data_IF_625748409797
#
_entry.id   IF_625748409797
#
_cell.length_a   1.000
_cell.length_b   1.000
_cell.length_c   1.000
_cell.angle_alpha   90.00
_cell.angle_beta   90.00
_cell.angle_gamma   90.00
#
_symmetry.space_group_name_H-M   'P 1'
#
loop_
_entity.id
_entity.type
_entity.pdbx_description
1 polymer ?
#
# COMPACT_ATOMS: atom_id res chain seq x y z
N UNK A 1 56.72 -30.18 -6.04
CA UNK A 1 56.39 -29.32 -6.71
C UNK A 1 54.83 -29.23 -6.34
N UNK A 2 54.21 -29.99 -7.52
CA UNK A 2 53.10 -30.36 -6.68
C UNK A 2 51.99 -29.90 -6.21
N UNK A 3 52.38 -30.48 -4.70
CA UNK A 3 52.01 -30.44 -3.20
C UNK A 3 52.07 -29.29 -3.10
N UNK A 4 52.87 -28.22 -2.96
CA UNK A 4 53.53 -27.45 -2.91
C UNK A 4 52.70 -26.07 -3.24
N UNK A 5 52.43 -26.00 -4.88
CA UNK A 5 51.37 -25.27 -5.60
C UNK A 5 50.26 -25.72 -4.95
N UNK A 6 49.61 -27.10 -5.05
CA UNK A 6 48.55 -26.78 -4.11
C UNK A 6 48.10 -26.31 -2.84
N UNK A 7 49.08 -26.72 -1.90
CA UNK A 7 48.86 -25.74 -0.80
C UNK A 7 48.81 -24.31 -1.05
N UNK A 8 49.50 -23.86 -2.12
CA UNK A 8 49.01 -22.11 -2.37
C UNK A 8 48.10 -21.82 -2.83
N UNK A 9 47.26 -22.61 -3.72
CA UNK A 9 46.21 -22.62 -4.36
C UNK A 9 45.03 -22.58 -3.14
N UNK A 10 45.35 -23.44 -2.85
CA UNK A 10 44.23 -23.34 -1.35
C UNK A 10 44.45 -22.43 -0.07
N UNK A 11 45.36 -21.52 -0.08
CA UNK A 11 45.51 -21.01 1.09
C UNK A 11 44.80 -19.74 0.29
N UNK A 12 45.23 -19.51 -1.69
CA UNK A 12 44.68 -18.14 -1.99
C UNK A 12 43.46 -18.10 -2.33
N UNK A 13 42.24 -19.30 -2.18
CA UNK A 13 41.20 -19.40 -2.47
C UNK A 13 40.82 -19.63 -0.91
N UNK A 14 41.33 -19.68 0.27
CA UNK A 14 40.71 -19.61 1.52
C UNK A 14 41.01 -18.25 2.03
N UNK A 15 41.91 -17.78 1.63
CA UNK A 15 42.34 -16.00 1.86
C UNK A 15 41.12 -15.34 0.98
N UNK A 16 40.67 -15.49 -0.20
CA UNK A 16 39.62 -15.05 -0.75
C UNK A 16 38.57 -15.18 -0.44
N UNK A 17 37.94 -16.09 0.28
CA UNK A 17 36.59 -17.05 0.61
C UNK A 17 36.53 -15.96 1.96
N UNK A 18 37.64 -15.56 2.76
CA UNK A 18 37.68 -14.48 3.97
C UNK A 18 37.52 -12.77 3.58
N UNK A 19 38.19 -12.50 2.51
CA UNK A 19 38.19 -11.36 1.82
C UNK A 19 36.74 -10.68 1.56
N UNK A 20 36.19 -11.82 1.10
CA UNK A 20 34.76 -11.93 0.31
C UNK A 20 33.60 -11.63 1.49
N UNK A 21 33.97 -12.64 2.46
CA UNK A 21 33.11 -12.48 3.95
C UNK A 21 33.58 -11.54 4.76
N UNK A 22 34.59 -10.79 4.96
CA UNK A 22 34.70 -9.68 5.22
C UNK A 22 34.37 -8.17 4.68
N UNK A 23 34.30 -8.27 3.49
CA UNK A 23 33.48 -7.59 2.47
C UNK A 23 32.22 -7.10 2.48
N UNK A 24 31.53 -8.60 2.44
CA UNK A 24 30.02 -8.96 2.82
C UNK A 24 29.43 -8.47 4.22
N UNK A 25 30.71 -8.73 5.28
CA UNK A 25 30.17 -7.88 6.61
C UNK A 25 30.01 -6.50 6.71
N UNK A 26 30.95 -5.72 5.96
CA UNK A 26 31.48 -4.71 5.88
C UNK A 26 29.85 -4.11 4.99
N UNK A 27 29.98 -4.66 3.88
CA UNK A 27 29.18 -3.45 3.17
C UNK A 27 27.36 -3.98 3.92
N UNK A 28 26.93 -4.96 4.89
CA UNK A 28 25.37 -5.26 5.81
C UNK A 28 25.98 -3.96 6.43
N UNK A 29 26.61 -4.06 7.28
CA UNK A 29 26.75 -3.20 8.61
C UNK A 29 27.58 -2.23 9.13
N UNK A 30 28.16 -1.89 8.12
CA UNK A 30 29.01 -0.35 7.93
C UNK A 30 27.82 0.73 8.09
N UNK A 31 26.53 0.51 7.16
CA UNK A 31 25.76 1.43 6.65
C UNK A 31 24.52 1.55 7.88
N UNK A 32 24.50 0.22 8.71
CA UNK A 32 23.61 0.15 9.95
C UNK A 32 24.36 1.24 11.30
N UNK A 33 26.30 1.43 10.95
CA UNK A 33 26.61 1.85 12.49
C UNK A 33 26.42 3.09 11.92
N UNK A 34 26.45 3.65 10.40
CA UNK A 34 26.53 4.91 10.21
C UNK A 34 25.30 5.60 10.31
N UNK A 35 24.08 4.96 10.61
CA UNK A 35 22.56 5.38 10.82
C UNK A 35 22.63 5.62 12.10
N UNK A 36 23.64 5.22 13.19
CA UNK A 36 23.35 5.40 14.44
C UNK A 36 23.79 6.49 15.13
N UNK A 37 23.55 7.88 14.39
CA UNK A 37 24.23 8.67 14.42
C UNK A 37 23.04 9.80 15.43
N UNK A 38 23.31 10.63 16.34
CA UNK A 38 22.68 11.75 16.54
C UNK A 38 22.47 12.76 15.96
N UNK A 39 20.99 13.12 15.17
CA UNK A 39 20.37 14.15 14.62
C UNK A 39 20.80 15.31 15.63
N UNK A 40 21.31 16.50 15.28
CA UNK A 40 21.41 17.71 16.27
C UNK A 40 19.90 18.45 16.43
N UNK A 41 19.50 18.48 15.69
CA UNK A 41 18.03 19.21 15.31
C UNK A 41 16.77 18.71 15.03
N UNK A 42 16.75 17.46 15.34
CA UNK A 42 15.75 16.55 14.56
C UNK A 42 14.46 16.72 15.61
N UNK A 43 14.95 17.39 16.97
CA UNK A 43 13.93 17.63 17.97
C UNK A 43 12.86 18.50 17.69
N UNK A 44 13.47 19.57 16.73
CA UNK A 44 12.75 20.64 16.38
C UNK A 44 12.33 20.71 15.39
N UNK A 45 12.16 19.73 14.46
CA UNK A 45 11.11 19.47 13.46
C UNK A 45 10.30 18.25 13.46
N UNK A 46 10.92 17.27 14.24
CA UNK A 46 10.08 16.17 14.56
C UNK A 46 8.64 16.10 15.32
N UNK A 47 7.47 15.96 15.09
CA UNK A 47 6.29 15.87 15.98
C UNK A 47 5.43 14.45 16.17
N UNK A 48 4.42 14.53 16.88
CA UNK A 48 4.06 13.37 17.05
C UNK A 48 2.25 13.18 15.87
N UNK A 49 2.63 11.91 15.44
CA UNK A 49 1.37 11.56 14.56
C UNK A 49 -0.18 12.50 14.30
N UNK A 50 -0.16 12.62 16.25
CA UNK A 50 -1.33 13.52 15.99
C UNK A 50 -1.28 14.64 15.99
N UNK A 51 -0.10 15.16 15.68
CA UNK A 51 -0.03 16.83 15.06
C UNK A 51 0.07 17.16 13.63
N UNK A 52 -0.58 15.89 12.62
CA UNK A 52 -0.20 16.31 11.67
C UNK A 52 -1.72 17.07 11.05
N UNK A 53 -1.34 18.00 10.33
CA UNK A 53 -2.39 18.94 9.83
C UNK A 53 -1.93 19.55 8.66
N UNK A 54 -2.63 19.23 7.51
CA UNK A 54 -2.49 19.23 6.07
C UNK A 54 -2.94 20.80 5.57
N UNK A 55 -2.60 21.55 4.85
CA UNK A 55 -3.25 22.60 4.04
C UNK A 55 -4.74 22.56 2.88
N UNK A 56 -5.50 23.17 3.65
CA UNK A 56 -6.82 23.34 3.40
C UNK A 56 -7.10 22.79 1.66
N UNK A 57 -6.14 23.03 0.19
CA UNK A 57 -6.14 23.02 -0.54
C UNK A 57 -5.61 21.37 -0.99
N UNK A 58 -5.20 20.43 -0.19
CA UNK A 58 -4.94 19.02 -0.27
C UNK A 58 -6.29 18.30 -0.61
N UNK A 59 -6.03 17.47 -1.55
CA UNK A 59 -7.54 16.71 -1.74
C UNK A 59 -7.09 15.06 -2.06
N UNK A 60 -5.67 14.84 -1.77
CA UNK A 60 -5.64 13.62 -2.08
C UNK A 60 -4.33 13.28 -0.96
N UNK A 61 -4.53 12.61 0.27
CA UNK A 61 -3.20 11.92 1.16
C UNK A 61 -2.51 10.64 0.70
N UNK A 62 -1.34 10.19 0.36
CA UNK A 62 -1.13 9.30 0.17
C UNK A 62 -0.17 8.66 1.53
N UNK A 63 -0.54 7.99 2.17
CA UNK A 63 0.41 7.03 3.41
C UNK A 63 0.53 6.30 2.71
N UNK A 64 1.93 6.20 3.07
CA UNK A 64 2.74 4.68 2.43
C UNK A 64 3.06 3.55 3.94
N UNK A 65 3.81 2.01 2.88
CA UNK A 65 4.18 1.43 4.23
C UNK A 65 5.40 0.98 3.46
N UNK A 66 5.84 0.90 4.37
CA UNK A 66 7.18 0.19 3.81
C UNK A 66 7.39 -1.08 3.76
N UNK A 67 6.83 -1.86 4.52
CA UNK A 67 5.99 -3.49 3.72
C UNK A 67 4.73 -3.88 4.71
N UNK A 68 4.44 -4.12 4.05
CA UNK A 68 2.80 -4.86 4.38
C UNK A 68 2.74 -6.14 5.83
N UNK A 69 3.94 -6.31 6.00
CA UNK A 69 4.11 -7.45 6.97
C UNK A 69 4.56 -6.63 8.38
N UNK A 70 4.05 -5.64 8.36
CA UNK A 70 4.75 -4.60 10.03
C UNK A 70 3.08 -4.07 10.58
N UNK A 71 2.38 -4.50 12.06
CA UNK A 71 1.41 -4.27 12.66
C UNK A 71 1.70 -3.01 12.77
N UNK A 72 2.32 -2.25 12.97
CA UNK A 72 3.02 -0.87 13.24
C UNK A 72 2.19 0.43 12.45
N UNK A 73 2.57 -0.24 10.79
CA UNK A 73 2.37 0.37 9.59
C UNK A 73 0.87 0.42 9.55
N UNK A 74 0.25 -0.57 9.85
CA UNK A 74 -1.04 -0.67 10.17
C UNK A 74 -2.66 -0.20 11.25
N UNK A 75 -1.35 0.13 11.98
CA UNK A 75 -2.14 1.32 13.39
C UNK A 75 -1.94 2.37 12.77
N UNK A 76 -0.42 2.98 12.32
CA UNK A 76 -0.41 4.14 11.49
C UNK A 76 -1.46 4.61 10.49
N UNK A 77 -2.23 3.17 10.16
CA UNK A 77 -3.38 3.81 9.09
C UNK A 77 -4.35 4.58 9.86
N UNK A 78 -5.18 3.55 11.25
CA UNK A 78 -5.96 4.21 11.59
C UNK A 78 -5.64 5.67 12.63
N UNK A 79 -4.48 5.58 13.15
CA UNK A 79 -4.02 7.02 13.60
C UNK A 79 -3.96 8.30 13.13
N UNK A 80 -3.56 8.12 11.59
CA UNK A 80 -3.26 9.03 10.71
C UNK A 80 -5.35 9.20 10.52
N UNK A 81 -5.84 8.49 9.89
CA UNK A 81 -7.06 8.08 10.06
C UNK A 81 -7.80 9.36 10.98
N UNK A 82 -7.35 9.15 12.24
CA UNK A 82 -8.80 9.38 12.84
C UNK A 82 -7.71 11.17 13.40
N UNK A 83 -6.48 11.39 13.10
CA UNK A 83 -5.99 12.64 12.64
C UNK A 83 -6.80 13.70 11.81
N UNK A 84 -6.61 13.11 10.85
CA UNK A 84 -7.03 13.84 9.28
C UNK A 84 -8.71 14.33 9.56
N UNK A 85 -9.33 13.06 10.49
CA UNK A 85 -11.07 13.13 10.86
C UNK A 85 -10.80 14.69 11.33
N UNK A 86 -10.31 14.34 12.63
CA UNK A 86 -10.21 15.36 13.38
C UNK A 86 -10.15 16.89 13.29
N UNK A 87 -8.75 17.03 12.25
CA UNK A 87 -8.22 18.69 12.02
C UNK A 87 -8.47 18.69 10.26
N UNK A 88 -8.47 17.44 9.33
CA UNK A 88 -9.03 18.32 8.68
C UNK A 88 -10.13 17.40 7.77
N UNK A 89 -11.49 17.32 8.51
CA UNK A 89 -12.78 17.06 8.52
C UNK A 89 -12.55 15.93 6.89
N UNK A 90 -11.72 14.89 6.94
CA UNK A 90 -11.16 13.94 6.42
C UNK A 90 -12.92 12.87 6.51
N UNK A 91 -13.10 12.62 5.47
CA UNK A 91 -14.08 11.92 5.27
C UNK A 91 -13.74 10.48 4.24
N UNK A 92 -13.48 10.00 3.86
CA UNK A 92 -13.02 9.04 3.17
C UNK A 92 -11.59 8.62 3.09
N UNK A 93 -11.26 7.29 3.44
CA UNK A 93 -10.28 6.06 3.13
C UNK A 93 -10.13 5.26 2.06
N UNK A 94 -9.45 5.19 1.15
CA UNK A 94 -9.52 4.32 0.22
C UNK A 94 -7.63 3.26 0.52
N UNK A 95 -7.85 1.95 0.51
CA UNK A 95 -6.85 1.28 0.69
C UNK A 95 -6.46 0.51 -0.66
N UNK A 96 -5.14 -0.01 -0.88
CA UNK A 96 -4.31 -1.12 -1.73
C UNK A 96 -5.42 -2.48 -1.43
N UNK A 97 -6.64 -2.29 -2.04
CA UNK A 97 -7.65 -3.38 -2.18
C UNK A 97 -8.24 -3.59 -3.33
N UNK A 98 -8.87 -5.07 -3.86
CA UNK A 98 -10.02 -4.74 -4.93
C UNK A 98 -11.16 -3.55 -4.48
N UNK A 99 -11.84 -2.88 -5.90
CA UNK A 99 -12.76 -1.93 -5.77
C UNK A 99 -13.98 -2.49 -4.91
N UNK A 100 -14.14 -3.92 -5.38
CA UNK A 100 -15.67 -4.03 -4.60
C UNK A 100 -15.52 -4.84 -3.38
N UNK A 101 -14.54 -4.97 -3.05
CA UNK A 101 -13.86 -5.49 -1.59
C UNK A 101 -14.41 -4.53 -0.75
N UNK A 102 -13.57 -3.30 -1.14
CA UNK A 102 -13.89 -1.38 -0.88
C UNK A 102 -15.18 -1.50 -0.42
N UNK A 103 -15.96 -1.71 -1.49
CA UNK A 103 -17.54 -1.24 -1.05
C UNK A 103 -18.57 -2.09 -0.08
N UNK A 104 -17.88 -3.31 -0.15
CA UNK A 104 -18.96 -4.26 0.62
C UNK A 104 -18.46 -4.02 1.98
N UNK A 105 -16.58 -3.11 2.09
CA UNK A 105 -16.45 -2.85 3.84
C UNK A 105 -17.30 -1.31 3.64
N UNK A 106 -17.21 -0.82 2.65
CA UNK A 106 -18.17 0.45 2.90
C UNK A 106 -20.05 0.53 3.14
N UNK A 107 -20.40 -0.84 2.93
CA UNK A 107 -22.09 -1.39 3.25
C UNK A 107 -21.54 -1.92 4.54
N UNK A 108 -20.99 -2.31 5.16
CA UNK A 108 -20.54 -2.33 6.32
C UNK A 108 -20.59 -1.49 7.12
N UNK A 109 -19.60 -0.70 7.12
CA UNK A 109 -19.44 0.38 8.18
C UNK A 109 -20.55 1.60 7.93
N UNK A 110 -22.07 1.84 6.97
CA UNK A 110 -22.90 2.49 7.04
C UNK A 110 -24.05 1.22 7.30
N UNK A 111 -23.63 -0.19 7.62
CA UNK A 111 -24.65 -1.07 8.34
C UNK A 111 -25.10 -0.66 9.58
N UNK A 112 -25.94 -1.54 10.51
CA UNK A 112 -26.31 -1.73 11.83
C UNK A 112 -25.95 -2.74 12.37
N UNK A 113 -24.66 -3.85 12.12
CA UNK A 113 -24.58 -4.94 12.65
C UNK A 113 -22.86 -5.06 12.85
N UNK A 114 -22.45 -4.83 13.45
CA UNK A 114 -20.75 -5.46 13.84
C UNK A 114 -20.23 -6.51 13.76
N UNK A 115 -19.20 -6.83 13.06
CA UNK A 115 -18.03 -7.46 12.99
C UNK A 115 -16.85 -7.23 13.04
N UNK A 116 -16.39 -8.31 14.18
CA UNK A 116 -14.63 -8.74 14.64
C UNK A 116 -14.25 -8.93 13.89
N UNK A 117 -14.64 -10.02 12.54
CA UNK A 117 -13.94 -10.21 11.56
C UNK A 117 -13.76 -9.81 10.30
N UNK A 118 -13.95 -8.67 9.81
CA UNK A 118 -15.13 -8.29 8.78
C UNK A 118 -13.72 -7.88 7.74
N UNK A 119 -12.40 -8.41 7.80
CA UNK A 119 -11.26 -7.62 7.56
C UNK A 119 -11.16 -9.13 7.02
N UNK A 120 -11.73 -10.01 7.03
CA UNK A 120 -11.60 -11.38 6.24
C UNK A 120 -12.30 -10.99 4.92
N UNK A 121 -12.90 -10.39 4.37
CA UNK A 121 -13.19 -9.80 3.14
C UNK A 121 -12.51 -9.55 1.95
N UNK A 122 -11.26 -9.13 3.07
CA UNK A 122 -10.51 -8.76 1.78
C UNK A 122 -9.46 -9.80 1.32
N UNK A 123 -8.98 -10.10 -0.22
CA UNK A 123 -8.05 -11.35 -0.71
C UNK A 123 -7.22 -11.25 -0.11
N UNK A 124 -6.57 -10.14 0.32
CA UNK A 124 -4.76 -10.13 0.47
C UNK A 124 -5.00 -10.21 1.72
N UNK A 125 -4.24 -11.56 2.32
CA UNK A 125 -4.40 -11.99 3.94
C UNK A 125 -3.86 -11.27 5.03
N UNK A 126 -2.76 -10.18 3.81
CA UNK A 126 -1.84 -9.32 4.98
C UNK A 126 -2.91 -8.27 5.79
N UNK A 127 -4.53 -8.02 5.22
CA UNK A 127 -5.34 -7.30 6.47
C UNK A 127 -5.99 -8.36 6.47
N UNK A 128 -6.06 -9.77 6.77
CA UNK A 128 -6.78 -10.66 7.87
C UNK A 128 -5.87 -10.52 9.13
N UNK A 129 -6.43 -8.99 9.99
CA UNK A 129 -5.53 -8.82 11.23
C UNK A 129 -6.87 -8.07 12.03
N UNK A 130 -6.08 -8.28 13.17
CA UNK A 130 -6.65 -7.26 14.15
C UNK A 130 -6.84 -5.78 13.99
N UNK A 131 -5.61 -5.39 13.80
CA UNK A 131 -5.44 -4.08 13.41
C UNK A 131 -5.85 -3.71 12.11
N UNK A 132 -6.29 -4.03 11.29
CA UNK A 132 -7.18 -3.79 10.22
C UNK A 132 -8.65 -3.72 10.46
N UNK A 133 -9.18 -4.61 11.53
CA UNK A 133 -10.46 -5.02 12.04
C UNK A 133 -10.63 -3.44 12.97
N UNK A 134 -9.49 -3.38 13.92
CA UNK A 134 -9.82 -2.01 14.64
C UNK A 134 -10.12 -0.99 13.90
N UNK A 135 -9.02 -0.69 12.70
CA UNK A 135 -9.64 0.50 11.53
C UNK A 135 -11.04 0.38 11.03
N UNK A 136 -11.49 -0.59 10.67
CA UNK A 136 -12.67 -0.51 9.70
C UNK A 136 -14.20 -0.75 10.84
N UNK A 137 -13.69 -1.19 11.91
CA UNK A 137 -14.45 -1.21 13.44
C UNK A 137 -14.47 0.22 14.20
N UNK A 138 -13.64 1.08 14.07
CA UNK A 138 -13.43 2.71 13.89
C UNK A 138 -14.45 3.23 13.28
N UNK A 139 -14.25 3.32 12.00
CA UNK A 139 -15.33 4.02 11.28
C UNK A 139 -16.58 3.72 11.11
N UNK A 140 -17.34 2.21 11.66
CA UNK A 140 -18.00 1.68 11.75
C UNK A 140 -18.62 2.16 13.15
N UNK A 141 -18.05 2.38 13.83
CA UNK A 141 -18.52 2.85 15.45
C UNK A 141 -18.54 4.47 14.94
N UNK A 142 -17.62 5.22 14.21
CA UNK A 142 -17.85 6.25 14.32
C UNK A 142 -19.56 6.80 13.51
N UNK A 143 -19.38 6.20 12.20
CA UNK A 143 -20.91 6.14 11.81
C UNK A 143 -22.23 5.87 12.27
N UNK A 144 -22.18 5.37 13.71
CA UNK A 144 -23.11 5.02 14.14
C UNK A 144 -23.39 6.21 15.14
N UNK A 145 -22.79 7.31 15.16
CA UNK A 145 -22.99 8.19 15.93
C UNK A 145 -23.00 9.86 15.23
N UNK A 146 -22.39 9.65 13.78
CA UNK A 146 -22.44 10.83 12.79
C UNK A 146 -23.28 10.83 12.06
N UNK A 147 -23.92 12.30 11.45
CA UNK A 147 -24.76 12.50 10.79
C UNK A 147 -24.54 12.36 9.47
N UNK A 148 -25.76 11.89 8.92
CA UNK A 148 -25.23 10.94 7.01
C UNK A 148 -24.05 11.92 6.68
N UNK A 149 -24.05 13.52 6.58
CA UNK A 149 -23.41 14.34 6.22
C UNK A 149 -21.96 13.91 6.36
N UNK A 150 -21.56 13.57 7.78
CA UNK A 150 -20.50 13.76 8.09
C UNK A 150 -19.97 12.44 8.48
N UNK A 151 -20.61 10.98 7.78
CA UNK A 151 -20.49 9.68 7.73
C UNK A 151 -18.83 9.75 6.61
N UNK A 152 -17.98 8.59 7.39
CA UNK A 152 -16.88 7.91 6.93
C UNK A 152 -16.84 6.81 5.27
N UNK A 153 -16.59 6.49 4.42
CA UNK A 153 -16.72 6.14 3.60
C UNK A 153 -15.47 5.32 3.03
N UNK A 154 -15.37 4.14 3.03
CA UNK A 154 -14.10 3.11 2.98
C UNK A 154 -14.32 2.81 1.18
N UNK A 155 -13.44 2.21 0.75
CA UNK A 155 -12.90 2.11 -1.02
C UNK A 155 -11.50 0.85 -0.95
N UNK A 156 -11.47 0.63 -2.19
CA UNK A 156 -10.80 -0.31 -2.43
C UNK A 156 -10.27 0.19 -3.73
N UNK A 157 -8.70 0.62 -3.95
CA UNK A 157 -8.44 1.31 -5.41
C UNK A 157 -7.28 0.27 -6.18
N UNK A 158 -7.51 -0.88 -5.95
CA UNK A 158 -7.19 -1.93 -6.91
C UNK A 158 -8.24 -2.38 -7.59
N UNK A 159 -7.50 -3.62 -8.63
CA UNK A 159 -8.52 -4.53 -9.73
C UNK A 159 -7.76 -5.89 -9.74
N UNK A 160 -6.77 -6.40 -9.03
CA UNK A 160 -6.26 -7.85 -8.76
C UNK A 160 -7.26 -8.76 -8.41
N UNK A 161 -8.29 -8.86 -7.67
CA UNK A 161 -9.33 -9.27 -7.16
C UNK A 161 -10.65 -9.23 -7.49
N UNK A 162 -11.41 -9.57 -8.73
CA UNK A 162 -12.65 -8.92 -9.38
C UNK A 162 -13.92 -9.62 -9.17
N UNK A 163 -13.67 -10.81 -7.86
CA UNK A 163 -15.12 -11.21 -7.66
C UNK A 163 -16.14 -10.33 -6.97
N UNK A 164 -15.12 -9.84 -6.36
CA UNK A 164 -16.36 -8.67 -5.12
C UNK A 164 -17.04 -7.74 -6.46
N UNK A 165 -16.16 -7.27 -6.74
CA UNK A 165 -17.23 -6.08 -7.90
C UNK A 165 -17.89 -6.82 -9.58
N UNK A 166 -17.79 -8.45 -9.26
CA UNK A 166 -19.07 -8.91 -10.05
C UNK A 166 -20.00 -9.38 -9.19
N UNK A 167 -19.81 -9.41 -8.09
CA UNK A 167 -21.09 -9.49 -7.02
C UNK A 167 -21.58 -8.22 -6.76
N UNK A 168 -20.83 -7.31 -6.87
CA UNK A 168 -21.84 -5.84 -6.91
C UNK A 168 -22.83 -5.96 -8.45
N UNK A 169 -21.74 -6.42 -9.58
CA UNK A 169 -23.12 -6.14 -10.53
C UNK A 169 -23.73 -7.01 -10.93
N UNK A 170 -23.99 -8.23 -10.26
CA UNK A 170 -25.08 -9.42 -10.45
C UNK A 170 -25.94 -8.73 -9.58
N UNK A 171 -26.12 -8.28 -8.74
CA UNK A 171 -26.82 -7.56 -7.56
C UNK A 171 -27.16 -6.69 -8.31
N UNK A 172 -26.92 -5.79 -9.26
CA UNK A 172 -27.43 -4.32 -9.52
C UNK A 172 -28.39 -5.05 -10.91
N UNK A 173 -28.05 -6.25 -11.38
CA UNK A 173 -28.50 -6.62 -12.35
C UNK A 173 -29.91 -7.48 -12.22
N UNK A 174 -29.76 -7.49 -10.95
CA UNK A 174 -31.22 -8.37 -10.17
C UNK A 174 -32.13 -7.60 -9.80
N UNK A 175 -31.81 -6.12 -9.38
CA UNK A 175 -32.16 -5.50 -8.61
C UNK A 175 -33.29 -4.69 -9.96
N UNK A 176 -32.19 -4.58 -10.81
CA UNK A 176 -33.23 -3.75 -12.30
C UNK A 176 -33.60 -4.79 -12.81
N UNK A 177 -34.06 -6.14 -12.70
CA UNK A 177 -34.65 -6.68 -13.54
C UNK A 177 -33.99 -6.96 -15.03
N UNK A 178 -32.86 -7.03 -15.06
CA UNK A 178 -31.76 -7.45 -16.38
C UNK A 178 -31.80 -8.84 -16.81
N UNK A 179 -32.30 -8.89 -18.19
CA UNK A 179 -32.91 -10.49 -18.58
C UNK A 179 -31.36 -11.21 -18.12
N UNK A 180 -30.05 -11.21 -18.55
CA UNK A 180 -28.79 -11.72 -18.91
C UNK A 180 -28.25 -11.73 -17.11
N UNK A 181 -28.91 -11.45 -15.90
CA UNK A 181 -28.42 -11.81 -14.64
C UNK A 181 -28.36 -13.62 -14.62
N UNK A 182 -29.28 -14.11 -15.22
CA UNK A 182 -29.12 -15.71 -15.02
C UNK A 182 -27.71 -16.10 -15.61
N UNK A 183 -27.91 -15.77 -16.70
CA UNK A 183 -26.51 -16.33 -17.36
C UNK A 183 -24.85 -15.84 -16.93
N UNK A 184 -24.98 -14.53 -16.80
CA UNK A 184 -23.62 -13.93 -16.10
C UNK A 184 -23.47 -14.66 -14.54
N UNK A 185 -24.71 -14.92 -13.46
CA UNK A 185 -24.18 -15.61 -13.01
C UNK A 185 -23.63 -16.76 -12.63
N UNK A 186 -24.06 -17.56 -13.36
CA UNK A 186 -23.95 -18.92 -14.15
C UNK A 186 -22.52 -19.25 -14.71
N UNK A 187 -21.81 -18.18 -15.38
CA UNK A 187 -20.97 -17.84 -16.20
C UNK A 187 -19.68 -17.34 -15.13
N UNK A 188 -20.25 -16.68 -14.24
CA UNK A 188 -18.84 -16.08 -13.16
C UNK A 188 -18.66 -16.74 -12.08
N UNK A 189 -19.91 -17.99 -11.67
CA UNK A 189 -20.00 -19.12 -10.50
C UNK A 189 -18.52 -19.80 -10.60
N UNK A 190 -17.69 -20.00 -11.36
CA UNK A 190 -16.34 -20.41 -12.11
C UNK A 190 -15.05 -19.57 -11.01
N UNK A 191 -15.44 -18.19 -10.85
CA UNK A 191 -14.43 -17.26 -10.63
C UNK A 191 -13.96 -17.84 -9.02
N UNK A 192 -14.92 -19.10 -8.18
CA UNK A 192 -14.41 -19.17 -6.97
C UNK A 192 -13.75 -20.40 -7.15
N UNK A 193 -13.78 -20.98 -8.33
CA UNK A 193 -12.49 -22.13 -8.56
C UNK A 193 -11.04 -21.44 -9.28
N UNK A 194 -10.21 -20.98 -8.63
CA UNK A 194 -8.72 -20.64 -9.08
C UNK A 194 -8.23 -21.56 -10.08
N UNK A 195 -8.92 -22.78 -10.94
CA UNK A 195 -8.75 -23.44 -12.31
C UNK A 195 -8.43 -22.89 -13.41
N UNK A 196 -9.66 -21.68 -13.41
CA UNK A 196 -10.05 -21.20 -14.79
C UNK A 196 -9.56 -19.90 -14.65
N UNK A 197 -8.88 -19.38 -16.08
CA UNK A 197 -8.42 -17.86 -16.56
C UNK A 197 -9.53 -17.18 -16.11
N UNK A 198 -9.51 -16.21 -15.45
CA UNK A 198 -10.45 -15.65 -14.99
C UNK A 198 -10.82 -14.43 -16.10
N UNK A 199 -9.33 -14.13 -16.54
CA UNK A 199 -9.38 -12.60 -17.65
C UNK A 199 -10.31 -13.32 -18.95
N UNK A 200 -10.16 -14.80 -18.88
CA UNK A 200 -10.83 -15.06 -20.40
C UNK A 200 -12.19 -15.29 -20.13
N UNK A 201 -12.92 -15.42 -19.09
CA UNK A 201 -14.22 -15.57 -18.65
C UNK A 201 -14.93 -13.89 -18.86
N UNK A 202 -14.36 -13.15 -18.25
CA UNK A 202 -14.51 -11.77 -18.25
C UNK A 202 -14.46 -11.08 -19.56
N UNK A 203 -12.76 -11.20 -20.63
CA UNK A 203 -13.37 -10.85 -21.92
C UNK A 203 -13.91 -11.74 -23.27
N UNK A 204 -14.60 -12.92 -22.27
CA UNK A 204 -15.39 -13.44 -23.48
C UNK A 204 -16.99 -12.52 -23.29
N UNK A 205 -17.43 -12.06 -21.77
CA UNK A 205 -18.39 -11.46 -21.22
C UNK A 205 -18.47 -9.87 -21.56
N UNK A 206 -17.68 -9.30 -22.22
CA UNK A 206 -17.18 -8.00 -22.25
C UNK A 206 -17.95 -7.13 -22.80
N UNK A 207 -18.57 -7.53 -23.94
CA UNK A 207 -19.60 -6.77 -24.84
C UNK A 207 -21.33 -6.70 -23.52
N UNK A 208 -21.65 -7.96 -23.06
CA UNK A 208 -22.42 -7.39 -22.29
C UNK A 208 -22.25 -6.66 -20.60
N UNK A 209 -21.03 -6.87 -20.47
CA UNK A 209 -20.64 -5.95 -19.50
C UNK A 209 -20.91 -4.49 -19.64
N UNK A 210 -20.39 -4.30 -20.80
CA UNK A 210 -20.21 -2.35 -21.47
C UNK A 210 -21.90 -2.11 -21.84
N UNK A 211 -22.74 -2.93 -22.48
CA UNK A 211 -24.07 -2.80 -22.55
C UNK A 211 -24.46 -2.21 -20.65
N UNK A 212 -24.21 -3.59 -19.94
CA UNK A 212 -24.58 -3.23 -18.31
C UNK A 212 -24.29 -1.85 -17.84
N UNK A 213 -23.01 -1.49 -17.88
CA UNK A 213 -22.21 -0.37 -17.86
C UNK A 213 -23.35 0.89 -18.75
N UNK A 214 -23.29 0.73 -19.60
CA UNK A 214 -24.20 1.55 -20.56
C UNK A 214 -25.92 2.15 -19.90
N UNK A 215 -26.20 0.73 -19.66
CA UNK A 215 -27.34 1.13 -18.78
C UNK A 215 -27.31 1.76 -17.18
N UNK A 216 -26.37 1.56 -16.81
CA UNK A 216 -25.54 2.11 -15.51
C UNK A 216 -25.18 3.67 -15.56
N UNK A 217 -25.03 3.62 -16.39
CA UNK A 217 -24.58 5.23 -16.77
C UNK A 217 -25.26 6.40 -17.53
N UNK A 218 -26.76 5.84 -17.61
CA UNK A 218 -28.03 6.56 -17.74
C UNK A 218 -28.81 6.79 -16.61
N UNK A 219 -28.24 6.38 -15.21
CA UNK A 219 -28.99 6.24 -13.89
C UNK A 219 -28.05 7.18 -13.28
N UNK A 220 -29.02 8.43 -12.82
CA UNK A 220 -28.31 9.41 -11.45
C UNK A 220 -27.99 8.73 -10.39
N UNK A 221 -28.11 7.52 -9.73
CA UNK A 221 -28.30 7.07 -8.86
C UNK A 221 -26.33 6.66 -8.29
N UNK A 222 -26.44 6.85 -7.01
CA UNK A 222 -25.04 6.59 -6.55
C UNK A 222 -24.88 5.31 -6.70
N UNK A 223 -25.38 3.91 -6.53
CA UNK A 223 -25.31 3.10 -6.75
C UNK A 223 -25.12 2.81 -7.99
N UNK A 224 -25.54 3.08 -9.02
CA UNK A 224 -25.18 3.07 -10.60
C UNK A 224 -24.18 3.82 -11.18
N UNK A 225 -23.49 4.46 -10.68
CA UNK A 225 -22.24 5.40 -10.60
C UNK A 225 -21.06 4.17 -9.77
N UNK A 226 -21.38 3.55 -8.79
CA UNK A 226 -20.48 2.67 -8.16
C UNK A 226 -20.34 1.27 -9.38
N UNK A 227 -21.43 1.23 -9.79
CA UNK A 227 -21.66 -0.42 -10.51
C UNK A 227 -21.11 0.11 -11.76
N UNK A 228 -20.90 0.88 -12.42
CA UNK A 228 -20.62 1.32 -13.44
C UNK A 228 -19.11 1.58 -13.55
N UNK A 229 -18.54 2.23 -12.13
CA UNK A 229 -16.72 2.04 -12.07
C UNK A 229 -16.78 0.41 -11.67
N UNK A 230 -17.26 -0.28 -10.86
CA UNK A 230 -16.73 -1.95 -10.56
C UNK A 230 -16.68 -2.71 -12.43
N UNK A 231 -17.68 -1.76 -13.15
CA UNK A 231 -17.53 -2.92 -14.67
C UNK A 231 -15.80 -2.59 -15.24
N UNK A 232 -15.68 -1.12 -14.82
CA UNK A 232 -14.90 -0.54 -15.48
C UNK A 232 -13.32 -1.36 -14.64
N UNK A 233 -13.41 -1.51 -12.76
CA UNK A 233 -12.44 -2.17 -12.56
C UNK A 233 -12.41 -3.95 -12.99
N UNK A 234 -13.28 -4.73 -13.18
CA UNK A 234 -13.33 -5.65 -13.92
C UNK A 234 -12.47 -5.70 -14.79
N UNK A 235 -12.68 -5.14 -16.57
CA UNK A 235 -12.28 -4.99 -17.28
C UNK A 235 -10.68 -4.64 -17.72
N UNK A 236 -10.72 -3.79 -16.01
CA UNK A 236 -9.04 -3.45 -16.06
C UNK A 236 -8.53 -4.41 -15.39
N UNK A 237 -8.88 -5.18 -14.64
CA UNK A 237 -8.54 -6.58 -14.45
C UNK A 237 -8.08 -7.73 -15.36
N UNK A 238 -8.78 -7.78 -16.31
CA UNK A 238 -8.34 -8.72 -18.23
C UNK A 238 -7.05 -7.81 -18.53
N UNK A 239 -6.64 -6.64 -18.51
CA UNK A 239 -5.50 -5.83 -19.14
C UNK A 239 -4.59 -6.48 -18.14
N UNK A 240 -4.78 -6.53 -17.05
CA UNK A 240 -3.52 -6.67 -15.80
C UNK A 240 -3.07 -7.96 -16.37
N UNK A 241 -4.43 -9.06 -15.99
CA UNK A 241 -3.85 -10.48 -16.18
C UNK A 241 -3.49 -10.76 -17.57
N UNK A 242 -3.38 -10.17 -18.27
CA UNK A 242 -3.18 -10.50 -19.81
C UNK A 242 -1.86 -10.36 -20.32
N UNK A 243 -0.66 -9.49 -19.35
CA UNK A 243 0.53 -9.29 -19.30
C UNK A 243 1.56 -10.45 -18.90
N UNK A 244 2.90 -10.27 -19.26
CA UNK A 244 3.39 -11.05 -19.12
C UNK A 244 4.14 -10.77 -17.85
N UNK A 245 4.04 -11.03 -16.79
CA UNK A 245 4.24 -10.93 -15.51
C UNK A 245 5.68 -11.04 -15.61
N UNK A 246 6.95 -11.74 -16.23
CA UNK A 246 8.00 -11.52 -16.48
C UNK A 246 8.43 -10.19 -16.57
N UNK A 247 7.70 -9.43 -17.64
CA UNK A 247 8.21 -8.37 -17.45
C UNK A 247 7.59 -7.20 -16.01
N UNK A 248 8.57 -7.04 -15.30
CA UNK A 248 8.19 -6.53 -14.08
C UNK A 248 7.62 -4.91 -14.36
N UNK A 249 8.38 -4.60 -15.34
CA UNK A 249 8.03 -2.48 -15.14
C UNK A 249 6.86 -2.80 -15.79
N UNK A 250 6.25 -3.43 -16.76
CA UNK A 250 5.28 -3.69 -17.76
C UNK A 250 4.37 -3.90 -16.61
N UNK A 251 4.59 -4.43 -16.15
CA UNK A 251 3.01 -5.30 -15.07
C UNK A 251 2.78 -4.18 -13.93
N UNK A 252 4.00 -3.66 -13.72
CA UNK A 252 3.74 -2.34 -12.61
C UNK A 252 3.09 -1.02 -13.05
N UNK A 253 3.88 -0.54 -14.01
CA UNK A 253 3.14 0.28 -14.81
C UNK A 253 1.60 0.32 -14.89
N UNK A 254 1.50 -0.66 -15.99
CA UNK A 254 -0.46 -1.05 -15.93
C UNK A 254 -1.15 -1.17 -14.78
N UNK A 255 -0.75 -1.63 -13.83
CA UNK A 255 -1.08 -1.83 -12.38
C UNK A 255 -1.36 -0.34 -11.51
N UNK A 256 -0.34 0.43 -11.55
CA UNK A 256 -0.45 1.85 -11.05
C UNK A 256 -1.21 2.70 -11.84
N UNK A 257 -1.23 2.82 -13.13
CA UNK A 257 -1.81 3.59 -14.43
C UNK A 257 -2.73 3.48 -13.75
N UNK A 258 -3.69 2.26 -13.82
CA UNK A 258 -5.60 1.74 -13.42
C UNK A 258 -5.32 1.88 -12.17
N UNK A 259 -4.37 1.74 -10.85
CA UNK A 259 -5.01 2.30 -9.72
C UNK A 259 -5.25 3.94 -9.30
N UNK A 260 -4.57 4.56 -10.07
CA UNK A 260 -4.41 5.87 -10.13
C UNK A 260 -6.02 6.20 -10.93
N UNK A 261 -6.36 5.41 -11.61
CA UNK A 261 -7.83 5.89 -12.37
C UNK A 261 -8.78 5.73 -11.72
N UNK A 262 -8.86 4.80 -10.21
CA UNK A 262 -9.92 4.56 -9.20
C UNK A 262 -9.55 5.44 -8.33
N UNK A 263 -8.61 5.90 -7.63
CA UNK A 263 -8.17 7.04 -6.75
C UNK A 263 -8.86 8.46 -7.82
N UNK A 264 -8.61 8.94 -8.55
CA UNK A 264 -9.03 9.72 -9.46
C UNK A 264 -10.74 9.63 -9.37
N UNK A 265 -10.93 9.01 -9.91
CA UNK A 265 -12.63 8.28 -10.04
C UNK A 265 -13.49 8.30 -8.76
N UNK A 266 -12.70 7.95 -7.09
CA UNK A 266 -12.91 7.80 -6.03
C UNK A 266 -12.81 9.31 -5.48
N UNK A 267 -12.04 10.60 -6.08
CA UNK A 267 -12.08 11.50 -5.66
C UNK A 267 -13.29 12.19 -6.21
N UNK A 268 -13.10 12.28 -7.52
CA UNK A 268 -14.52 12.52 -8.32
C UNK A 268 -15.71 12.53 -7.51
N UNK A 269 -15.72 11.21 -7.50
CA UNK A 269 -17.01 10.87 -6.42
C UNK A 269 -17.57 11.17 -5.27
N UNK A 270 -16.93 11.66 -4.75
CA UNK A 270 -16.55 12.09 -3.42
C UNK A 270 -16.85 13.58 -3.69
N UNK A 271 -16.09 14.44 -4.34
CA UNK A 271 -16.28 15.79 -4.74
C UNK A 271 -17.67 16.05 -4.74
N UNK A 272 -18.50 15.51 -6.12
CA UNK A 272 -19.47 15.72 -6.16
C UNK A 272 -20.58 15.91 -5.14
N UNK A 273 -19.98 14.77 -3.85
CA UNK A 273 -21.11 15.01 -2.65
C UNK A 273 -20.46 16.02 -1.85
N UNK A 274 -19.81 16.75 -2.02
CA UNK A 274 -19.44 17.94 -1.19
C UNK A 274 -18.07 17.30 0.02
N UNK A 275 -17.33 16.38 -0.54
CA UNK A 275 -16.23 15.69 0.22
C UNK A 275 -15.22 16.15 -0.13
N UNK A 276 -14.19 17.01 0.65
CA UNK A 276 -12.73 17.36 -0.42
C UNK A 276 -11.29 16.55 -0.16
N UNK A 277 -11.67 15.66 0.71
CA UNK A 277 -9.97 15.44 1.00
C UNK A 277 -10.24 13.69 1.03
N UNK A 278 -9.34 12.94 0.37
CA UNK A 278 -9.44 11.44 -0.02
C UNK A 278 -8.05 10.90 0.78
N UNK A 279 -7.81 10.01 1.72
CA UNK A 279 -6.99 9.33 2.26
C UNK A 279 -6.29 7.97 1.62
N UNK A 280 -5.44 7.77 1.15
CA UNK A 280 -5.31 6.80 0.17
C UNK A 280 -4.22 5.78 1.21
N UNK A 281 -3.89 4.76 1.36
CA UNK A 281 -3.02 4.09 1.64
C UNK A 281 -2.57 2.83 1.00
N UNK A 282 -1.31 2.37 0.98
CA UNK A 282 -1.00 1.20 0.03
C UNK A 282 0.48 1.25 0.35
N UNK A 283 1.53 0.14 -0.33
CA UNK A 283 2.94 0.25 -0.56
C UNK A 283 3.47 1.69 -0.79
N UNK A 284 4.95 2.01 -0.22
CA UNK A 284 5.26 3.49 -0.17
C UNK A 284 5.78 3.27 -2.10
N UNK A 285 6.32 2.09 -2.36
CA UNK A 285 6.76 2.26 -3.92
C UNK A 285 5.17 2.50 -4.63
N UNK A 286 4.15 2.18 -4.69
CA UNK A 286 2.61 2.48 -5.26
C UNK A 286 2.62 4.18 -5.07
N UNK A 287 2.75 4.81 -3.49
CA UNK A 287 2.06 6.15 -3.42
C UNK A 287 3.32 7.19 -3.86
N UNK A 288 4.33 7.16 -4.20
CA UNK A 288 5.12 7.53 -4.16
C UNK A 288 5.83 8.62 -5.04
N UNK A 289 6.49 9.62 -5.12
CA UNK A 289 6.10 10.40 -6.87
C UNK A 289 7.08 10.14 -7.83
N UNK A 290 8.14 9.48 -7.60
CA UNK A 290 8.86 8.56 -8.35
C UNK A 290 8.90 7.06 -8.07
N UNK A 291 9.44 5.71 -8.70
CA UNK A 291 10.55 4.96 -8.55
C UNK A 291 11.20 4.76 -9.64
N UNK A 292 12.43 3.75 -9.92
CA UNK A 292 13.11 3.06 -10.73
C UNK A 292 12.67 2.52 -11.83
N UNK A 293 12.52 1.59 -11.23
CA UNK A 293 11.84 0.64 -12.42
C UNK A 293 10.76 0.77 -13.02
N UNK A 294 9.74 1.51 -12.50
CA UNK A 294 8.39 1.48 -13.33
C UNK A 294 7.43 3.05 -13.00
N UNK A 295 6.80 3.33 -13.54
CA UNK A 295 5.98 4.75 -12.85
C UNK A 295 5.34 4.64 -11.62
N UNK A 296 4.83 4.62 -10.73
CA UNK A 296 4.01 4.52 -9.61
C UNK A 296 2.58 5.18 -9.79
N UNK A 297 1.96 4.92 -9.25
CA UNK A 297 0.79 5.53 -8.95
C UNK A 297 0.73 7.10 -8.53
N UNK A 298 1.70 6.86 -7.35
CA UNK A 298 1.58 8.67 -7.03
C UNK A 298 2.54 9.11 -7.89
N UNK A 299 3.32 8.62 -9.17
CA UNK A 299 3.30 9.88 -10.19
C UNK A 299 2.06 10.10 -10.71
N UNK A 300 1.70 9.15 -11.72
CA UNK A 300 0.02 9.78 -12.38
C UNK A 300 -0.72 10.55 -11.25
N UNK A 301 -0.68 10.36 -9.60
CA UNK A 301 -1.55 11.22 -9.19
C UNK A 301 -0.77 13.08 -9.07
N UNK A 302 0.25 12.64 -8.97
CA UNK A 302 0.93 13.78 -8.88
C UNK A 302 1.07 14.60 -9.93
N UNK A 303 1.02 13.77 -11.41
CA UNK A 303 0.43 14.74 -12.99
C UNK A 303 -1.06 15.11 -12.63
N UNK A 304 -2.19 14.54 -11.98
CA UNK A 304 -3.66 14.80 -12.02
C UNK A 304 -3.94 15.91 -11.04
N UNK A 305 -3.18 15.76 -9.98
CA UNK A 305 -3.70 16.79 -8.64
C UNK A 305 -2.89 17.67 -8.29
N UNK A 306 -1.18 17.39 -9.19
CA UNK A 306 -0.55 18.44 -8.69
C UNK A 306 0.06 18.51 -7.24
N UNK A 307 0.12 20.27 -6.53
CA UNK A 307 0.33 19.97 -5.20
C UNK A 307 -1.04 19.99 -4.35
N UNK A 308 -2.24 19.56 -4.77
CA UNK A 308 -2.83 18.69 -4.25
C UNK A 308 -2.76 17.51 -3.27
N UNK A 309 -1.93 16.85 -4.13
CA UNK A 309 -1.54 15.28 -3.74
C UNK A 309 -0.18 15.61 -2.53
N UNK A 310 -0.53 15.24 -1.39
CA UNK A 310 0.14 15.49 -0.36
C UNK A 310 0.99 13.94 0.21
N UNK A 311 2.32 13.29 -0.06
CA UNK A 311 2.28 12.49 0.34
C UNK A 311 3.39 11.75 1.76
N UNK A 312 2.96 11.02 2.73
CA UNK A 312 3.26 10.58 3.62
C UNK A 312 4.18 9.39 3.71
N UNK A 313 5.16 9.18 3.35
CA UNK A 313 5.97 8.02 3.53
C UNK A 313 6.08 7.03 4.88
N UNK A 314 6.26 6.04 5.02
CA UNK A 314 7.16 5.72 6.45
C UNK A 314 8.01 4.48 6.43
N UNK A 315 9.29 4.68 6.92
CA UNK A 315 10.27 3.87 7.35
C UNK A 315 10.35 3.40 9.06
N UNK A 316 11.06 2.16 8.89
CA UNK A 316 11.53 1.75 10.37
C UNK A 316 12.92 1.50 10.64
N UNK A 317 13.61 2.19 12.22
CA UNK A 317 15.40 1.65 11.62
C UNK A 317 15.22 0.34 11.73
N UNK A 318 14.56 -1.11 12.48
CA UNK A 318 14.61 -2.31 12.86
C UNK A 318 13.00 -2.66 13.15
N UNK A 319 12.82 -3.96 12.39
CA UNK A 319 11.51 -4.21 12.74
C UNK A 319 11.92 -5.78 11.94
N UNK A 320 11.05 -6.70 12.89
CA UNK A 320 10.09 -8.04 12.34
C UNK A 320 9.28 -7.96 11.77
N UNK A 321 9.54 -8.30 10.76
CA UNK A 321 8.43 -8.49 9.24
C UNK A 321 7.53 -10.05 9.42
N UNK A 322 6.46 -10.09 9.12
CA UNK A 322 6.14 -11.54 8.38
C UNK A 322 5.25 -11.45 6.82
N UNK A 323 6.03 -12.39 6.53
CA UNK A 323 6.34 -12.30 5.04
C UNK A 323 6.35 -13.14 4.09
N UNK A 324 5.79 -13.44 2.90
CA UNK A 324 5.83 -14.64 2.48
C UNK A 324 7.38 -14.94 2.42
N UNK A 325 7.35 -16.22 1.87
CA UNK A 325 9.04 -16.97 1.76
C UNK A 325 8.73 -17.82 0.13
N UNK A 326 9.87 -17.39 -0.59
CA UNK A 326 9.68 -17.69 -1.78
C UNK A 326 10.38 -19.02 -1.76
N UNK A 327 9.27 -20.34 -2.15
CA UNK A 327 9.83 -21.59 -2.58
C UNK A 327 8.64 -22.50 -2.58
N UNK A 328 8.80 -23.85 -2.51
CA UNK A 328 7.65 -24.61 -2.93
C UNK A 328 6.18 -24.70 -1.88
N UNK A 329 6.50 -24.73 -0.87
CA UNK A 329 6.19 -24.27 1.02
C UNK A 329 5.73 -22.98 0.99
N UNK A 330 5.62 -22.32 0.10
CA UNK A 330 5.38 -21.15 0.53
C UNK A 330 4.83 -20.29 1.95
N UNK A 331 5.48 -20.17 2.51
CA UNK A 331 5.33 -19.52 4.21
C UNK A 331 4.92 -18.20 4.52
N UNK A 332 4.23 -17.83 5.09
CA UNK A 332 4.58 -16.38 5.80
C UNK A 332 5.41 -16.72 7.37
N UNK A 333 6.39 -16.26 7.26
CA UNK A 333 7.46 -16.30 8.30
C UNK A 333 7.92 -15.11 9.17
N UNK A 334 8.67 -14.92 10.21
CA UNK A 334 8.70 -13.52 10.79
C UNK A 334 10.44 -13.08 10.18
N UNK A 335 11.28 -12.66 10.37
CA UNK A 335 12.28 -12.19 9.68
C UNK A 335 12.49 -10.55 9.98
N UNK A 336 13.99 -10.41 10.35
CA UNK A 336 14.45 -8.86 10.88
C UNK A 336 15.15 -8.20 9.96
N UNK A 337 14.42 -7.37 9.84
CA UNK A 337 15.28 -6.32 8.94
C UNK A 337 15.72 -5.28 9.66
N UNK A 338 16.89 -4.14 9.48
CA UNK A 338 17.56 -2.89 9.63
C UNK A 338 17.08 -2.43 8.53
N UNK A 339 16.66 -0.82 8.45
CA UNK A 339 16.91 0.37 7.50
C UNK A 339 18.09 0.07 7.27
N UNK A 340 19.09 0.88 7.99
CA UNK A 340 20.12 2.00 8.28
C UNK A 340 19.99 3.22 7.68
N UNK A 341 18.73 3.81 7.73
CA UNK A 341 18.05 5.15 7.83
C UNK A 341 18.37 5.79 9.18
N UNK A 342 18.97 7.13 9.05
CA UNK A 342 19.59 7.74 10.44
C UNK A 342 18.13 8.58 10.81
N UNK A 343 17.27 8.74 10.05
CA UNK A 343 15.73 9.64 10.80
C UNK A 343 14.85 8.66 10.91
N UNK A 344 14.96 7.07 10.94
CA UNK A 344 14.18 5.80 11.39
C UNK A 344 15.24 5.69 12.59
N UNK A 345 16.32 5.94 12.60
CA UNK A 345 17.02 5.58 14.17
C UNK A 345 16.61 6.77 14.93
N UNK A 346 16.22 8.05 14.16
CA UNK A 346 15.75 8.88 15.68
C UNK A 346 14.63 9.13 16.59
N UNK A 347 13.85 7.99 15.75
CA UNK A 347 12.72 7.60 16.72
C UNK A 347 12.55 7.21 17.53
N UNK A 348 13.62 6.70 18.10
CA UNK A 348 13.82 6.56 19.79
C UNK A 348 13.67 7.75 20.36
N UNK A 349 14.13 8.73 20.03
CA UNK A 349 13.76 10.28 20.79
C UNK A 349 12.42 10.45 21.15
N UNK A 350 11.48 9.98 20.34
CA UNK A 350 10.05 10.25 20.45
C UNK A 350 8.99 8.99 21.11
N UNK A 351 9.49 8.51 22.08
CA UNK A 351 8.61 6.82 22.45
C UNK A 351 8.67 6.23 21.22
N UNK A 352 9.44 6.40 20.25
CA UNK A 352 9.60 5.45 19.05
C UNK A 352 8.87 5.57 17.60
N UNK A 353 8.55 6.56 17.74
CA UNK A 353 7.50 6.88 16.62
C UNK A 353 7.63 8.49 16.39
N UNK A 354 7.63 8.97 15.11
CA UNK A 354 7.31 10.79 15.07
C UNK A 354 7.02 10.79 13.14
N UNK A 355 6.79 11.94 13.31
CA UNK A 355 5.84 12.54 11.73
C UNK A 355 7.06 13.51 11.70
N UNK A 356 7.72 13.92 10.38
CA UNK A 356 8.33 14.51 10.26
C UNK A 356 7.86 15.21 8.43
N UNK A 357 7.41 16.55 8.20
CA UNK A 357 7.13 17.08 7.24
C UNK A 357 8.28 17.64 6.50
N UNK A 358 8.27 17.46 5.10
CA UNK A 358 9.82 17.98 4.49
C UNK A 358 9.20 19.43 4.23
N UNK A 359 8.54 19.76 3.93
CA UNK A 359 7.68 21.21 3.39
C UNK A 359 8.35 22.36 5.16
N UNK A 360 8.00 21.85 6.31
CA UNK A 360 8.63 22.85 7.08
C UNK A 360 9.83 22.56 7.56
N UNK A 361 10.87 21.74 6.62
CA UNK A 361 11.89 21.41 6.98
C UNK A 361 13.20 22.66 6.13
N UNK A 362 13.95 23.43 6.71
CA UNK A 362 14.51 24.70 6.27
C UNK A 362 15.93 24.48 6.05
N UNK A 363 16.81 24.31 7.12
CA UNK A 363 17.91 24.04 7.15
C UNK A 363 18.19 23.08 8.10
N UNK A 364 19.98 23.31 8.38
CA UNK A 364 20.35 22.09 9.75
C UNK A 364 20.78 20.85 9.14
N UNK A 365 20.40 19.99 9.57
CA UNK A 365 21.33 18.30 9.54
C UNK A 365 20.10 17.56 9.27
N UNK A 366 19.11 17.74 9.62
CA UNK A 366 17.93 16.81 9.13
C UNK A 366 17.62 17.36 7.54
N UNK A 367 17.84 19.25 7.44
CA UNK A 367 17.46 19.20 6.34
C UNK A 367 18.33 18.33 5.32
N UNK A 368 19.59 18.88 5.14
CA UNK A 368 20.52 17.77 4.68
C UNK A 368 20.14 16.41 4.73
N UNK A 369 19.77 15.58 5.64
CA UNK A 369 19.29 14.69 5.18
C UNK A 369 18.08 14.05 4.54
N UNK A 370 17.43 15.11 4.45
CA UNK A 370 15.72 14.79 3.41
C UNK A 370 16.33 14.93 2.29
N UNK A 371 17.61 16.18 1.37
CA UNK A 371 17.85 16.14 0.62
C UNK A 371 19.01 15.42 -0.12
N UNK A 372 19.17 14.74 0.45
CA UNK A 372 20.72 13.22 0.10
C UNK A 372 20.28 11.88 -0.10
N UNK A 373 20.99 11.49 -0.74
CA UNK A 373 20.41 9.74 -0.73
C UNK A 373 20.77 9.14 0.49
N UNK A 374 19.96 8.93 0.89
CA UNK A 374 19.85 7.45 2.41
C UNK A 374 19.66 6.10 2.10
N UNK A 375 19.77 5.61 2.89
CA UNK A 375 18.69 4.14 2.82
C UNK A 375 17.65 3.82 3.93
N UNK A 376 16.77 3.39 2.63
CA UNK A 376 15.68 3.12 3.47
C UNK A 376 14.80 1.70 3.05
N UNK A 377 14.11 1.30 3.96
CA UNK A 377 13.50 0.23 3.71
C UNK A 377 12.26 0.12 2.63
N UNK A 378 12.59 -0.48 0.98
CA UNK A 378 11.12 -0.75 0.84
C UNK A 378 11.52 -2.41 0.59
N UNK A 379 10.14 -3.18 0.88
CA UNK A 379 10.12 -4.34 0.99
C UNK A 379 8.76 -4.81 1.01
N UNK A 380 8.67 -5.94 -0.36
CA UNK A 380 7.28 -6.33 -1.03
C UNK A 380 7.09 -7.60 -0.08
N UNK A 381 6.35 -8.32 -0.56
CA UNK A 381 5.57 -8.97 -0.07
C UNK A 381 6.62 -11.25 -0.52
N UNK A 382 7.10 -11.06 -0.37
CA UNK A 382 8.80 -11.87 -0.98
C UNK A 382 9.65 -11.91 -0.13
N UNK A 383 10.18 -12.89 0.33
CA UNK A 383 11.45 -13.00 1.07
C UNK A 383 12.09 -14.31 0.71
N UNK A 384 13.48 -14.07 0.39
CA UNK A 384 14.51 -15.18 0.20
C UNK A 384 15.64 -14.99 0.93
N UNK A 385 16.14 -15.94 1.47
CA UNK A 385 17.16 -16.28 2.41
C UNK A 385 18.98 -15.27 1.88
N UNK A 386 18.59 -15.39 0.94
CA UNK A 386 20.13 -14.38 0.28
C UNK A 386 19.63 -12.73 0.53
N UNK A 387 18.40 -12.44 0.45
CA UNK A 387 18.22 -11.30 0.92
C UNK A 387 19.13 -10.67 2.36
N UNK A 388 19.71 -11.77 3.49
CA UNK A 388 20.52 -11.30 4.34
C UNK A 388 21.61 -10.92 4.02
N UNK A 389 21.96 -11.45 3.17
CA UNK A 389 23.56 -10.84 2.19
C UNK A 389 23.52 -10.07 1.15
N UNK A 390 22.11 -9.43 0.99
CA UNK A 390 22.30 -8.52 -0.09
C UNK A 390 21.11 -7.73 0.31
N UNK A 391 22.03 -6.70 1.28
CA UNK A 391 20.69 -5.32 1.84
C UNK A 391 20.08 -4.53 0.45
N UNK A 392 20.44 -4.74 -0.99
CA UNK A 392 19.98 -4.03 -2.11
C UNK A 392 18.51 -4.68 -2.37
N UNK A 393 18.25 -5.77 -1.86
CA UNK A 393 16.97 -6.55 -1.90
C UNK A 393 15.74 -6.05 -1.16
N UNK A 394 16.59 -4.76 -0.40
CA UNK A 394 14.98 -4.81 0.86
C UNK A 394 15.71 -3.04 1.39
N UNK A 395 16.37 -2.74 0.82
CA UNK A 395 16.99 -1.12 1.06
C UNK A 395 17.00 -0.74 -0.23
N UNK A 396 16.55 0.77 -0.64
CA UNK A 396 16.51 1.54 -1.50
C UNK A 396 17.17 2.84 -1.00
N UNK A 397 18.49 3.33 -1.77
CA UNK A 397 18.97 4.30 -1.80
C UNK A 397 18.67 5.93 -2.62
N UNK A 398 17.78 6.32 -1.87
CA UNK A 398 16.94 7.55 -2.80
C UNK A 398 17.30 8.66 -1.83
N UNK A 399 16.62 10.35 -2.15
CA UNK A 399 16.27 11.30 -1.51
C UNK A 399 15.01 11.33 -1.14
N UNK A 400 15.10 11.41 0.30
CA UNK A 400 13.29 11.32 0.84
C UNK A 400 12.62 12.31 0.16
N UNK A 401 13.02 13.28 0.12
CA UNK A 401 12.11 14.42 -0.36
C UNK A 401 12.11 14.43 -1.97
N UNK A 402 11.92 13.46 -2.65
CA UNK A 402 12.15 13.47 -4.17
C UNK A 402 10.60 12.38 -4.31
N UNK A 403 10.79 11.96 -3.23
CA UNK A 403 9.98 10.59 -3.00
C UNK A 403 8.39 11.22 -2.14
N UNK A 404 7.98 11.79 -1.22
CA UNK A 404 7.60 12.41 -0.35
C UNK A 404 7.25 13.73 0.02
N UNK A 405 6.27 14.27 0.83
CA UNK A 405 6.47 15.65 1.14
C UNK A 405 6.76 15.65 2.63
N UNK A 406 6.49 14.15 3.39
CA UNK A 406 6.42 14.35 4.88
C UNK A 406 6.95 12.66 4.81
N UNK A 407 7.39 11.87 6.25
CA UNK A 407 7.22 10.35 6.36
C UNK A 407 6.88 10.46 7.82
N UNK A 408 6.78 9.50 8.41
CA UNK A 408 6.57 8.72 9.64
C UNK A 408 7.81 7.73 9.59
N UNK A 409 8.54 8.06 10.72
CA UNK A 409 9.65 7.05 11.09
C UNK A 409 9.14 6.09 12.39
N UNK A 410 9.81 4.81 12.71
CA UNK A 410 9.43 4.11 13.64
C UNK A 410 10.79 3.28 14.08
N UNK A 411 10.70 3.00 15.52
CA UNK A 411 12.46 3.22 15.88
C UNK A 411 12.70 1.17 15.71
N UNK A 412 11.03 0.90 16.15
CA UNK A 412 10.99 -0.88 16.27
C UNK A 412 9.36 -1.08 15.60
N UNK A 413 9.43 -1.73 14.59
CA UNK A 413 8.10 -2.50 14.12
C UNK A 413 7.69 -3.96 14.25
N UNK A 414 7.06 -3.80 14.92
CA UNK A 414 6.33 -5.53 14.91
C UNK A 414 5.61 -6.33 13.42
N UNK A 415 5.84 -7.43 13.80
CA UNK A 415 5.09 -8.00 12.69
C UNK A 415 3.66 -7.77 13.17
N UNK A 416 3.25 -8.38 11.67
CA UNK A 416 1.05 -8.70 11.77
C UNK A 416 1.27 -9.76 12.44
N UNK A 417 0.38 -10.21 12.93
CA UNK A 417 -0.47 -11.58 13.37
C UNK A 417 -1.46 -11.48 12.37
N UNK A 418 -1.49 -12.64 11.06
CA UNK A 418 -2.04 -13.36 10.69
C UNK A 418 -3.86 -13.75 11.29
N UNK A 419 -4.92 -13.58 10.80
CA UNK A 419 -6.07 -14.50 12.14
C UNK A 419 -6.17 -15.38 10.63
N UNK A 420 -6.12 -16.60 11.04
CA UNK A 420 -6.57 -18.20 10.07
C UNK A 420 -7.84 -17.85 9.91
#
# INVERSE_FOLDING_TARGET
MIKKIFKWILIFLVSLIILIGIGDFLWINLPKLSARKNISDIEDYGKAVSEINLDDNIEVVGLGEATHGNADFQDLKLEVLKTLVEKNNLKNFAIEADFGEGMIINNYIHGNKRDENISRIFSFNIYHTKNMNDLINYMFDYNQKAKDEDKLSFYGFDMQDPEKSIELILDFCKENNILQEKDLQKDFSFIKDKKFKISKIIKDKEDLLLEIKAYADTLSSSKAKIVSRAITNVLDSVKYYELDFNDYTKANNVRDELMAGNVKWISDFEKAKGNKMLLISGHNGHIAKSEKFYEPMGSHLKKIFGEKYFIIGTDFYKGIVNINEVGPDSKRSNHVFVSADPLAYSARKFKGKYYLDFTKVKDGETFDLINKEINMVSLGEAYSPLMKFMPRSYRIKEVPKDLYDGMIFVYYAKPIAVND
#
